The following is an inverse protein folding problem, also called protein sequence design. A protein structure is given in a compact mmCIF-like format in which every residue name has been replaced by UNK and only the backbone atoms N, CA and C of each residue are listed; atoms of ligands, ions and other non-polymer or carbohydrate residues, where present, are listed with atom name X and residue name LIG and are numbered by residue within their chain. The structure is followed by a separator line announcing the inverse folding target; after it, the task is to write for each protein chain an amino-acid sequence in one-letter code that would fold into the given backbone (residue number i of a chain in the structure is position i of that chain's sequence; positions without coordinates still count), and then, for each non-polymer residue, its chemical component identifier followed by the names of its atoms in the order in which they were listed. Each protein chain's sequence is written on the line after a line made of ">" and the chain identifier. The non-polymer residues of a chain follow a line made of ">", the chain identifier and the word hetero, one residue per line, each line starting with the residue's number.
data_IF_684178109571
#
_entry.id   IF_684178109571
#
_cell.length_a   1.000
_cell.length_b   1.000
_cell.length_c   1.000
_cell.angle_alpha   90.00
_cell.angle_beta   90.00
_cell.angle_gamma   90.00
#
_symmetry.space_group_name_H-M   'P 1'
#
loop_
_entity.id
_entity.type
_entity.pdbx_description
1 polymer ?
#
# COMPACT_ATOMS: atom_id res chain seq x y z
N UNK A 1 -26.61 -1.41 1.08
CA UNK A 1 -25.25 -0.71 0.45
C UNK A 1 -24.40 -2.20 0.74
N UNK A 2 -24.38 -1.97 1.88
CA UNK A 2 -23.20 -3.19 2.75
C UNK A 2 -22.99 -4.52 2.03
N UNK A 3 -24.04 -5.52 2.11
CA UNK A 3 -23.67 -6.93 1.82
C UNK A 3 -23.20 -7.17 0.42
N UNK A 4 -23.22 -6.31 -0.99
CA UNK A 4 -22.61 -6.32 -2.34
C UNK A 4 -21.24 -6.47 -2.40
N UNK A 5 -20.82 -5.15 -1.87
CA UNK A 5 -19.29 -4.92 -1.54
C UNK A 5 -18.73 -5.93 -0.71
N UNK A 6 -19.52 -6.71 0.58
CA UNK A 6 -19.06 -7.66 1.07
C UNK A 6 -18.89 -9.23 0.00
N UNK A 7 -19.57 -9.17 -0.65
CA UNK A 7 -19.71 -10.47 -1.50
C UNK A 7 -18.68 -10.40 -2.65
N UNK A 8 -18.49 -9.29 -2.54
CA UNK A 8 -17.26 -8.91 -3.79
C UNK A 8 -15.67 -9.06 -3.17
N UNK A 9 -15.74 -8.77 -2.15
CA UNK A 9 -14.48 -9.11 -1.34
C UNK A 9 -14.33 -10.64 -0.94
N UNK A 10 -15.11 -11.06 -0.60
CA UNK A 10 -15.12 -12.41 -0.29
C UNK A 10 -14.74 -13.43 -1.50
N UNK A 11 -15.74 -12.75 -2.51
CA UNK A 11 -15.38 -13.78 -3.65
C UNK A 11 -13.85 -13.20 -4.34
N UNK A 12 -13.13 -12.19 -4.39
CA UNK A 12 -11.87 -11.92 -4.86
C UNK A 12 -11.19 -12.66 -3.91
N UNK A 13 -11.00 -13.02 -2.61
CA UNK A 13 -10.23 -13.32 -1.64
C UNK A 13 -10.41 -14.98 -1.71
N UNK A 14 -11.50 -15.47 -2.35
CA UNK A 14 -11.54 -16.71 -2.49
C UNK A 14 -10.61 -17.18 -3.43
N UNK A 15 -10.52 -15.80 -4.76
CA UNK A 15 -9.76 -16.14 -5.55
C UNK A 15 -8.11 -16.21 -5.34
N UNK A 16 -7.98 -14.94 -4.74
CA UNK A 16 -6.50 -14.30 -4.42
C UNK A 16 -7.01 -13.32 -2.87
N UNK A 17 -6.04 -14.21 -2.06
CA UNK A 17 -6.42 -13.90 -0.68
C UNK A 17 -5.54 -12.18 -0.56
N UNK A 18 -6.60 -11.52 -1.13
CA UNK A 18 -6.01 -9.94 -1.32
C UNK A 18 -6.25 -9.56 0.27
N UNK A 19 -7.07 -9.34 0.80
CA UNK A 19 -7.00 -9.27 2.56
C UNK A 19 -5.96 -10.10 3.22
N UNK A 20 -5.89 -10.79 3.39
CA UNK A 20 -4.57 -11.67 4.16
C UNK A 20 -3.30 -11.47 3.77
N UNK A 21 -3.05 -10.83 2.28
CA UNK A 21 -1.56 -10.19 1.73
C UNK A 21 -1.59 -8.60 2.11
N UNK A 22 -2.63 -8.01 2.02
CA UNK A 22 -2.35 -6.83 2.94
C UNK A 22 -2.41 -6.15 4.49
N UNK A 23 -2.87 -7.89 5.04
CA UNK A 23 -2.84 -7.81 6.33
C UNK A 23 -1.21 -8.32 7.11
N UNK A 24 -0.50 -8.77 6.18
CA UNK A 24 0.50 -9.64 6.57
C UNK A 24 1.53 -8.56 6.02
N UNK A 25 1.42 -7.93 4.68
CA UNK A 25 2.59 -7.12 4.05
C UNK A 25 2.29 -5.37 4.61
N UNK A 26 1.38 -5.16 5.21
CA UNK A 26 1.10 -3.63 5.61
C UNK A 26 0.26 -3.41 6.77
N UNK A 27 -0.70 -3.98 7.36
CA UNK A 27 -1.29 -3.93 8.49
C UNK A 27 -1.00 -4.77 9.84
N UNK A 28 -0.63 -5.76 9.81
CA UNK A 28 0.07 -6.33 10.79
C UNK A 28 1.73 -6.71 10.73
N UNK A 29 2.31 -6.50 9.88
CA UNK A 29 3.78 -6.44 9.99
C UNK A 29 4.30 -5.30 11.10
N UNK A 30 4.87 -5.57 11.84
CA UNK A 30 5.61 -5.26 13.42
C UNK A 30 6.41 -4.30 13.14
N UNK A 31 6.17 -2.77 12.62
CA UNK A 31 7.55 -1.88 12.33
C UNK A 31 7.96 -1.60 14.12
N UNK A 32 9.20 -1.54 14.30
CA UNK A 32 10.20 -1.32 15.49
C UNK A 32 9.53 -0.32 16.38
N UNK A 33 9.82 -0.21 17.56
CA UNK A 33 8.88 1.56 18.28
C UNK A 33 10.42 2.24 18.65
N UNK A 34 11.14 2.03 17.72
CA UNK A 34 12.81 3.12 17.99
C UNK A 34 12.89 3.09 16.43
N UNK A 35 11.79 3.94 15.95
CA UNK A 35 12.44 4.77 14.88
C UNK A 35 12.96 5.98 14.94
N UNK A 36 13.87 6.45 13.95
CA UNK A 36 14.25 7.77 14.39
C UNK A 36 13.96 8.75 12.88
N UNK A 37 13.91 9.61 12.96
CA UNK A 37 13.63 10.90 11.96
C UNK A 37 13.91 10.51 10.33
N UNK A 38 15.48 9.79 10.38
CA UNK A 38 15.70 9.72 8.99
C UNK A 38 15.26 7.94 8.54
N UNK A 39 14.09 7.39 8.84
CA UNK A 39 13.36 6.81 8.43
C UNK A 39 12.53 7.31 7.63
N UNK A 40 11.88 8.38 8.05
CA UNK A 40 10.95 9.09 6.98
C UNK A 40 11.97 9.68 5.60
N UNK A 41 12.90 9.42 5.07
CA UNK A 41 13.67 9.63 4.21
C UNK A 41 13.44 8.67 2.64
N UNK A 42 12.97 7.45 3.30
CA UNK A 42 12.48 6.59 2.95
C UNK A 42 11.10 5.95 2.24
N UNK A 43 10.05 7.14 2.55
CA UNK A 43 8.94 7.10 1.95
C UNK A 43 9.06 8.10 0.93
N UNK A 44 9.54 9.17 1.92
CA UNK A 44 9.77 10.62 0.89
C UNK A 44 10.21 10.31 -0.33
N UNK A 45 11.59 9.36 -0.23
CA UNK A 45 12.50 8.85 -1.64
C UNK A 45 11.36 8.30 -2.52
N UNK A 46 10.26 7.78 -2.02
CA UNK A 46 9.28 6.38 -2.51
C UNK A 46 8.13 7.92 -3.16
N UNK A 47 7.91 9.12 -2.49
CA UNK A 47 7.18 10.00 -2.97
C UNK A 47 7.52 10.77 -4.53
N UNK A 48 9.16 11.29 -3.96
CA UNK A 48 9.84 11.82 -5.09
C UNK A 48 9.72 10.90 -6.24
N UNK A 49 9.89 9.84 -5.95
CA UNK A 49 10.52 8.98 -7.75
C UNK A 49 8.24 8.59 -8.46
N UNK A 50 7.46 9.15 -7.66
CA UNK A 50 6.14 8.89 -8.39
C UNK A 50 5.98 10.10 -8.82
N UNK A 51 6.44 11.34 -8.41
CA UNK A 51 6.39 12.39 -9.10
C UNK A 51 7.50 12.78 -10.20
N UNK A 52 8.63 12.03 -9.97
CA UNK A 52 8.87 12.32 -10.93
C UNK A 52 8.67 11.19 -12.50
N UNK A 53 8.24 10.16 -11.61
CA UNK A 53 7.43 9.43 -13.38
C UNK A 53 6.30 10.63 -13.74
N UNK A 54 5.58 10.84 -12.94
CA UNK A 54 4.12 11.71 -13.53
C UNK A 54 4.53 12.80 -14.48
N UNK A 55 5.68 13.16 -13.47
CA UNK A 55 6.12 14.99 -14.37
C UNK A 55 6.65 14.43 -15.83
N UNK A 56 7.41 13.37 -16.04
CA UNK A 56 8.35 12.84 -16.67
C UNK A 56 7.65 12.59 -17.53
N UNK A 57 6.28 11.48 -17.82
CA UNK A 57 5.29 11.33 -18.51
C UNK A 57 4.65 13.04 -19.45
N UNK A 58 4.26 13.74 -18.39
CA UNK A 58 3.44 15.24 -18.98
C UNK A 58 4.59 15.95 -19.60
N UNK A 59 5.74 16.07 -19.43
CA UNK A 59 7.23 16.77 -19.97
C UNK A 59 7.42 16.25 -20.87
N UNK A 60 7.53 14.83 -21.14
CA UNK A 60 7.36 14.09 -22.96
C UNK A 60 6.67 13.94 -24.23
#
# INVERSE_FOLDING_TARGET
>A
MGKRLENTMSWIDERFPATKMWEEHLSKYYAPKNFNFWYYFGSLALLVLVIQIVTGIFLT
#
